data_IF_450403362070
#
_entry.id   IF_450403362070
#
_cell.length_a   1.000
_cell.length_b   1.000
_cell.length_c   1.000
_cell.angle_alpha   90.00
_cell.angle_beta   90.00
_cell.angle_gamma   90.00
#
_symmetry.space_group_name_H-M   'P 1'
#
loop_
_entity.id
_entity.type
_entity.pdbx_description
1 polymer ?
#
# COMPACT_ATOMS: atom_id res chain seq x y z
N UNK A 1 11.04 -8.82 13.33
CA UNK A 1 11.04 -9.82 12.13
C UNK A 1 10.15 -9.32 11.07
N UNK A 2 10.79 -8.33 10.28
CA UNK A 2 10.04 -7.74 9.05
C UNK A 2 9.50 -8.60 8.30
N UNK A 3 7.89 -9.05 8.22
CA UNK A 3 7.44 -9.69 7.28
C UNK A 3 7.32 -9.14 5.79
N UNK A 4 7.77 -10.03 5.53
CA UNK A 4 7.67 -9.79 3.64
C UNK A 4 6.37 -10.24 3.01
N UNK A 5 5.31 -9.86 3.47
CA UNK A 5 4.05 -10.45 2.48
C UNK A 5 4.36 -10.38 0.72
N UNK A 6 4.05 -11.38 0.15
CA UNK A 6 3.76 -11.12 -1.34
C UNK A 6 2.66 -10.36 -1.69
N UNK A 7 2.53 -9.66 -2.81
CA UNK A 7 1.69 -9.00 -3.22
C UNK A 7 -0.19 -9.91 -3.04
N UNK A 8 -0.22 -10.72 -3.04
CA UNK A 8 -1.38 -11.91 -3.00
C UNK A 8 -1.57 -12.03 -1.39
N UNK A 9 -0.58 -11.80 -0.59
CA UNK A 9 -0.84 -11.77 0.95
C UNK A 9 -1.37 -10.49 1.62
N UNK A 10 -1.05 -9.49 0.92
CA UNK A 10 -1.36 -8.24 1.22
C UNK A 10 -2.70 -8.00 1.11
N UNK A 11 -3.15 -8.09 -0.06
CA UNK A 11 -4.46 -8.42 -0.95
C UNK A 11 -5.63 -9.70 0.11
N UNK A 12 -5.08 -10.64 0.20
CA UNK A 12 -6.11 -11.60 1.30
C UNK A 12 -6.06 -11.00 2.64
N UNK A 13 -4.84 -10.26 3.09
CA UNK A 13 -5.06 -9.47 4.47
C UNK A 13 -6.50 -8.44 4.28
N UNK A 14 -6.18 -7.41 2.80
CA UNK A 14 -6.67 -6.48 2.92
C UNK A 14 -8.40 -7.00 2.71
N UNK A 15 -8.68 -7.98 2.39
CA UNK A 15 -10.24 -8.66 1.60
C UNK A 15 -11.15 -9.11 3.41
N UNK A 16 -9.81 -9.61 4.54
CA UNK A 16 -10.57 -9.50 6.14
C UNK A 16 -11.48 -8.39 6.07
N UNK A 17 -11.31 -6.80 5.57
CA UNK A 17 -11.42 -5.62 6.33
C UNK A 17 -12.12 -4.89 5.10
N UNK A 18 -12.05 -4.64 3.97
CA UNK A 18 -12.57 -4.20 2.39
C UNK A 18 -13.39 -5.24 2.10
N UNK A 19 -14.65 -4.92 1.76
CA UNK A 19 -15.52 -6.07 0.57
C UNK A 19 -15.28 -4.90 -0.62
N UNK A 20 -14.67 -5.87 -1.17
CA UNK A 20 -14.21 -5.58 -2.96
C UNK A 20 -13.33 -4.54 -3.38
N UNK A 21 -12.94 -3.79 -4.31
CA UNK A 21 -12.19 -2.99 -4.50
C UNK A 21 -10.94 -3.49 -4.94
N UNK A 22 -10.97 -4.20 -6.14
CA UNK A 22 -10.14 -5.55 -5.99
C UNK A 22 -8.63 -4.85 -6.72
N UNK A 23 -9.07 -4.03 -7.98
CA UNK A 23 -8.25 -2.95 -8.44
C UNK A 23 -7.05 -2.20 -7.41
N UNK A 24 -7.88 -0.91 -6.29
CA UNK A 24 -7.69 -0.45 -5.66
C UNK A 24 -6.47 -1.63 -4.64
N UNK A 25 -6.93 -2.25 -3.99
CA UNK A 25 -6.32 -3.24 -3.44
C UNK A 25 -4.91 -3.76 -4.25
N UNK A 26 -5.15 -4.36 -5.35
CA UNK A 26 -3.97 -5.01 -6.23
C UNK A 26 -2.52 -3.26 -6.46
N UNK A 27 -3.33 -2.38 -6.32
CA UNK A 27 -2.65 -1.30 -6.72
C UNK A 27 -1.73 -0.69 -5.40
N UNK A 28 -2.09 -0.81 -4.03
CA UNK A 28 -1.48 -0.52 -3.21
C UNK A 28 -0.58 -1.79 -2.77
N UNK A 29 -1.13 -3.13 -3.17
CA UNK A 29 -0.28 -4.19 -2.77
C UNK A 29 1.14 -4.77 -3.71
N UNK A 30 0.75 -4.09 -4.60
CA UNK A 30 2.35 -3.42 -5.73
C UNK A 30 2.89 -2.29 -5.04
N UNK A 31 2.52 -1.51 -4.70
CA UNK A 31 2.97 -0.70 -4.35
C UNK A 31 3.79 -0.52 -2.79
N UNK A 32 3.31 -0.78 -2.14
CA UNK A 32 4.24 -1.59 -0.54
C UNK A 32 5.24 -2.74 -0.95
N UNK A 33 5.18 -3.92 -2.06
CA UNK A 33 5.99 -4.59 -2.54
C UNK A 33 7.13 -4.19 -3.31
N UNK A 34 6.85 -3.21 -3.53
CA UNK A 34 8.05 -2.20 -5.05
C UNK A 34 8.75 -1.52 -3.36
N UNK A 35 8.39 -1.09 -2.54
CA UNK A 35 9.08 -0.70 -1.47
C UNK A 35 10.24 -1.69 -1.00
N UNK A 36 9.35 -2.44 -0.75
CA UNK A 36 10.34 -3.82 0.08
C UNK A 36 11.78 -4.09 -1.39
N UNK A 37 11.35 -4.49 -2.43
CA UNK A 37 11.78 -4.29 -3.66
C UNK A 37 13.28 -3.34 -3.53
N UNK A 38 13.00 -2.76 -3.74
CA UNK A 38 14.24 -1.28 -4.03
C UNK A 38 14.77 -1.31 -2.72
N UNK A 39 14.41 -1.70 -1.25
CA UNK A 39 15.02 -2.15 -0.38
C UNK A 39 16.13 -3.27 -0.72
N UNK A 40 16.01 -4.08 -1.81
CA UNK A 40 17.02 -4.68 -1.72
C UNK A 40 18.26 -4.32 -3.01
N UNK A 41 17.85 -3.49 -3.85
CA UNK A 41 18.25 -2.75 -4.83
C UNK A 41 20.34 -2.43 -3.84
N UNK A 42 20.96 -2.36 -4.87
CA UNK A 42 22.12 -1.79 -4.91
C UNK A 42 21.78 -0.39 -4.08
N UNK A 43 22.94 0.18 -3.56
CA UNK A 43 22.89 1.92 -3.46
C UNK A 43 22.69 2.45 -3.86
N UNK A 44 23.50 2.98 -5.59
CA UNK A 44 23.41 3.13 -6.12
C UNK A 44 22.00 3.40 -7.57
N UNK A 45 21.39 2.31 -7.59
CA UNK A 45 20.07 2.25 -7.98
C UNK A 45 19.34 2.49 -7.42
N UNK A 46 19.13 2.36 -6.13
CA UNK A 46 18.25 2.51 -4.66
C UNK A 46 17.51 4.12 -5.07
N UNK A 47 18.65 4.77 -4.84
CA UNK A 47 18.36 6.30 -4.86
C UNK A 47 17.74 6.59 -6.32
N UNK A 48 17.83 6.00 -7.31
CA UNK A 48 16.92 5.91 -8.54
C UNK A 48 15.50 5.77 -8.54
N UNK A 49 15.44 4.88 -7.66
CA UNK A 49 13.67 4.67 -7.59
C UNK A 49 13.21 5.53 -6.74
N UNK A 50 12.09 5.78 -7.50
CA UNK A 50 11.16 6.42 -6.30
C UNK A 50 10.15 5.98 -6.10
N UNK A 51 9.33 6.44 -4.95
CA UNK A 51 7.84 5.43 -4.56
C UNK A 51 6.87 5.70 -5.18
N UNK A 52 5.81 4.76 -5.68
CA UNK A 52 5.22 4.82 -6.55
C UNK A 52 3.86 5.08 -5.94
N UNK A 53 3.33 6.63 -5.96
CA UNK A 53 2.50 7.27 -5.13
C UNK A 53 1.41 6.99 -5.70
N UNK A 54 0.02 6.56 -5.68
CA UNK A 54 -1.06 6.41 -5.81
C UNK A 54 -2.12 7.19 -5.73
N UNK A 55 -3.20 7.49 -6.70
CA UNK A 55 -4.30 8.39 -6.40
C UNK A 55 -5.02 7.63 -6.64
N UNK A 56 -6.34 7.21 -5.69
CA UNK A 56 -7.80 6.65 -5.72
C UNK A 56 -8.77 7.48 -5.79
N UNK A 57 -9.54 6.91 -7.18
CA UNK A 57 -10.34 8.18 -7.33
C UNK A 57 -11.69 7.01 -7.30
N UNK A 58 -12.46 7.86 -7.01
CA UNK A 58 -14.19 6.97 -5.96
C UNK A 58 -15.05 8.01 -5.46
N UNK A 59 -16.57 7.79 -5.29
CA UNK A 59 -17.73 8.59 -4.64
C UNK A 59 -16.97 8.16 -2.99
N UNK A 60 -17.63 8.90 -1.89
CA UNK A 60 -17.38 8.89 -0.68
C UNK A 60 -17.82 7.49 -0.12
N UNK A 61 -17.28 7.14 1.27
CA UNK A 61 -18.12 5.88 1.80
C UNK A 61 -17.61 4.43 1.24
N UNK A 62 -16.45 4.32 0.33
CA UNK A 62 -16.20 3.12 -0.53
C UNK A 62 -15.32 2.22 -0.26
N UNK A 63 -14.40 2.93 0.89
CA UNK A 63 -13.59 2.37 1.57
C UNK A 63 -12.13 3.00 0.96
N UNK A 64 -12.04 3.98 0.26
CA UNK A 64 -10.40 4.45 0.18
C UNK A 64 -9.80 4.65 1.09
N UNK A 65 -9.63 5.59 2.15
CA UNK A 65 -9.22 6.04 3.24
C UNK A 65 -9.45 4.46 4.41
N UNK A 66 -9.90 3.84 4.22
CA UNK A 66 -9.56 2.67 5.06
C UNK A 66 -8.83 1.40 4.40
N UNK A 67 -8.60 1.70 3.14
CA UNK A 67 -7.34 0.75 2.41
C UNK A 67 -6.13 1.26 3.01
N UNK A 68 -5.75 2.51 2.77
CA UNK A 68 -4.76 3.03 3.04
C UNK A 68 -4.10 3.15 4.61
N UNK A 69 -5.07 2.98 5.16
CA UNK A 69 -5.36 2.92 7.07
C UNK A 69 -4.82 1.59 7.38
N UNK A 70 -5.68 0.33 6.68
CA UNK A 70 -5.25 -0.88 7.10
C UNK A 70 -3.86 -1.24 6.19
N UNK A 71 -3.76 -0.87 4.85
CA UNK A 71 -2.46 -0.68 4.55
C UNK A 71 -1.15 -0.30 5.42
N UNK A 72 -0.92 0.86 6.31
CA UNK A 72 -0.71 1.21 6.68
C UNK A 72 -0.17 0.25 8.31
N UNK A 73 -1.40 0.09 8.88
CA UNK A 73 -1.73 -1.50 10.18
C UNK A 73 -0.62 -2.53 9.60
N UNK A 74 -0.92 -3.00 8.43
CA UNK A 74 0.07 -4.36 8.13
C UNK A 74 1.09 -3.98 8.14
N UNK A 75 1.72 -2.85 7.39
CA UNK A 75 3.29 -2.40 7.16
C UNK A 75 4.10 -2.02 8.27
N UNK A 76 3.30 -1.99 9.16
CA UNK A 76 3.97 -1.18 10.70
C UNK A 76 4.50 0.09 10.84
N UNK A 77 3.79 0.81 9.76
CA UNK A 77 4.01 2.43 9.13
C UNK A 77 3.18 3.10 9.91
N UNK A 78 3.22 4.51 10.17
CA UNK A 78 3.44 5.73 10.52
C UNK A 78 2.16 6.08 9.71
N UNK A 79 1.00 6.25 9.86
CA UNK A 79 0.30 6.36 8.97
C UNK A 79 -0.58 7.81 9.62
N UNK A 80 -0.61 9.51 8.63
CA UNK A 80 -1.52 10.31 8.57
C UNK A 80 -2.60 10.96 7.60
N UNK A 81 -3.73 10.92 8.13
CA UNK A 81 -4.93 11.49 7.22
C UNK A 81 -4.74 12.99 7.13
N UNK A 82 -4.66 13.60 6.05
CA UNK A 82 -4.57 15.44 6.13
C UNK A 82 -5.72 15.46 4.84
N UNK A 83 -6.81 16.40 4.96
CA UNK A 83 -7.54 17.39 4.52
C UNK A 83 -6.99 18.55 3.49
N UNK A 84 -7.17 18.19 2.05
CA UNK A 84 -6.66 19.35 1.56
C UNK A 84 -7.98 20.68 1.31
N UNK A 85 -7.97 20.73 2.07
CA UNK A 85 -8.44 21.92 2.11
C UNK A 85 -7.63 23.00 1.47
#
# INVERSE_FOLDING_TARGET
MTQHYSPREIVSELDRHIIGQKDAKRAVAIALRNRWRRQQLDETMRNEVLPKNILMIGPTGVGKTEIARRLAKLAEAPFIKIEAT
#
